data_IF_844020447881
#
_entry.id   IF_844020447881
#
_cell.length_a   1.000
_cell.length_b   1.000
_cell.length_c   1.000
_cell.angle_alpha   90.00
_cell.angle_beta   90.00
_cell.angle_gamma   90.00
#
_symmetry.space_group_name_H-M   'P 1'
#
loop_
_entity.id
_entity.type
_entity.pdbx_description
1 polymer ?
#
# COMPACT_ATOMS: atom_id res chain seq x y z
N UNK A 1 4.77 24.12 14.23
CA UNK A 1 5.42 24.02 15.42
C UNK A 1 4.58 23.22 16.12
N UNK A 2 3.82 23.28 16.73
CA UNK A 2 2.74 22.23 17.22
C UNK A 2 2.87 20.66 15.87
N UNK A 3 2.56 20.69 14.90
CA UNK A 3 2.66 19.40 13.91
C UNK A 3 4.07 18.69 14.14
N UNK A 4 5.38 19.41 14.23
CA UNK A 4 6.28 19.03 14.34
C UNK A 4 6.62 18.07 15.57
N UNK A 5 6.48 18.94 16.73
CA UNK A 5 6.03 18.06 17.85
C UNK A 5 5.64 16.67 18.35
N UNK A 6 4.36 17.12 17.53
CA UNK A 6 2.97 15.74 17.75
C UNK A 6 3.61 14.72 16.51
N UNK A 7 4.70 14.73 15.69
CA UNK A 7 4.93 14.03 14.65
C UNK A 7 6.00 13.48 14.80
N UNK A 8 6.72 13.97 15.52
CA UNK A 8 8.35 13.42 16.17
C UNK A 8 8.25 11.89 16.68
N UNK A 9 6.54 11.52 17.66
CA UNK A 9 6.29 10.39 18.06
C UNK A 9 6.13 9.34 17.04
N UNK A 10 5.73 10.05 15.53
CA UNK A 10 5.58 8.90 14.49
C UNK A 10 6.30 8.64 13.39
N UNK A 11 7.50 9.45 13.36
CA UNK A 11 8.84 9.39 12.29
C UNK A 11 10.11 8.82 13.16
N UNK A 12 10.07 8.05 12.36
CA UNK A 12 11.21 6.81 12.64
C UNK A 12 12.60 7.32 11.85
N UNK A 13 12.70 8.66 11.28
CA UNK A 13 13.63 9.12 11.03
C UNK A 13 13.33 10.28 9.97
N UNK A 14 14.07 11.08 9.49
CA UNK A 14 13.99 11.91 8.23
C UNK A 14 15.31 11.36 7.03
N UNK A 15 15.34 10.23 7.03
CA UNK A 15 16.21 10.00 6.26
C UNK A 15 15.95 8.69 6.11
N UNK A 16 15.86 7.63 5.00
CA UNK A 16 15.92 6.36 4.91
C UNK A 16 16.95 5.27 5.77
N UNK A 17 18.06 6.37 5.43
CA UNK A 17 19.57 5.87 6.77
C UNK A 17 19.42 6.04 7.88
N UNK A 18 18.52 7.03 8.26
CA UNK A 18 18.10 7.07 10.03
C UNK A 18 17.29 5.98 10.25
N UNK A 19 16.13 5.94 9.22
CA UNK A 19 15.22 5.26 10.02
C UNK A 19 15.86 3.38 9.74
N UNK A 20 17.04 3.28 8.89
CA UNK A 20 17.15 1.90 9.17
C UNK A 20 18.21 1.94 10.03
N UNK A 21 19.10 2.85 10.54
CA UNK A 21 19.42 2.48 11.74
C UNK A 21 18.90 2.23 13.28
N UNK A 22 18.21 3.09 13.33
CA UNK A 22 16.98 2.86 14.14
C UNK A 22 16.08 1.67 14.28
N UNK A 23 16.29 0.83 13.42
CA UNK A 23 15.48 -0.44 13.87
C UNK A 23 15.80 -1.56 13.80
N UNK A 24 17.54 -1.53 13.68
CA UNK A 24 18.17 -2.45 14.42
C UNK A 24 17.92 -3.07 15.86
N UNK A 25 17.86 -2.15 16.81
CA UNK A 25 17.23 -2.71 18.67
C UNK A 25 15.77 -3.47 18.49
N UNK A 26 15.05 -2.90 17.71
CA UNK A 26 14.19 -4.11 17.97
C UNK A 26 13.92 -4.97 16.51
N UNK A 27 14.76 -5.04 15.54
CA UNK A 27 15.02 -6.36 14.57
C UNK A 27 15.73 -7.34 15.68
N UNK A 28 16.49 -7.31 16.55
CA UNK A 28 17.01 -7.87 17.24
C UNK A 28 16.38 -8.76 18.31
N UNK A 29 15.06 -7.71 18.71
CA UNK A 29 13.76 -8.78 19.21
C UNK A 29 12.71 -9.57 18.36
N UNK A 30 12.92 -9.45 17.01
CA UNK A 30 12.27 -10.24 16.17
C UNK A 30 10.80 -9.38 15.79
N UNK A 31 11.01 -7.85 15.88
CA UNK A 31 9.92 -7.01 15.22
C UNK A 31 10.65 -6.64 13.42
N UNK A 32 9.58 -6.69 12.86
CA UNK A 32 10.15 -6.40 11.25
C UNK A 32 9.73 -4.89 10.90
N UNK A 33 10.27 -4.57 10.06
CA UNK A 33 10.11 -3.27 9.08
C UNK A 33 9.27 -2.70 8.15
N UNK A 34 8.29 -2.37 7.57
CA UNK A 34 7.97 -1.48 6.43
C UNK A 34 8.10 -0.20 6.44
N UNK A 35 8.97 0.53 5.71
CA UNK A 35 9.07 2.15 5.89
C UNK A 35 8.26 2.54 5.08
N UNK A 36 7.74 3.47 5.50
CA UNK A 36 6.59 4.70 4.67
C UNK A 36 7.42 5.47 4.49
N UNK A 37 7.80 6.09 2.91
CA UNK A 37 7.94 7.48 2.67
C UNK A 37 7.24 8.64 2.61
N UNK A 38 7.10 9.57 3.44
CA UNK A 38 6.04 10.12 3.72
C UNK A 38 6.01 11.22 2.63
N UNK A 39 4.66 11.41 1.65
CA UNK A 39 4.14 12.42 0.66
C UNK A 39 3.05 11.64 0.09
N UNK A 40 2.15 12.00 -0.82
CA UNK A 40 1.06 11.49 -1.09
C UNK A 40 0.59 12.68 -2.10
N UNK A 41 -0.64 11.80 -2.45
CA UNK A 41 -1.69 13.19 -3.40
C UNK A 41 -0.81 14.47 -4.36
N UNK A 42 0.76 13.88 -5.32
CA UNK A 42 0.80 14.44 -6.11
C UNK A 42 -0.10 15.38 -6.94
N UNK A 43 0.73 16.65 -7.14
CA UNK A 43 -0.16 17.49 -7.66
C UNK A 43 0.16 17.93 -9.28
N UNK A 44 1.79 17.43 -9.33
CA UNK A 44 2.46 18.26 -10.50
C UNK A 44 2.93 16.76 -10.74
N UNK A 45 3.97 16.49 -12.32
CA UNK A 45 4.59 15.79 -12.82
C UNK A 45 5.94 15.73 -11.75
N UNK A 46 6.38 17.20 -11.42
CA UNK A 46 7.76 17.35 -10.57
C UNK A 46 7.68 16.71 -9.33
N UNK A 47 6.53 16.56 -9.08
CA UNK A 47 6.25 15.66 -7.05
C UNK A 47 6.10 14.23 -7.92
N UNK A 48 5.21 13.73 -8.74
CA UNK A 48 5.76 12.75 -8.53
C UNK A 48 6.51 11.98 -9.25
N UNK A 49 7.53 12.50 -9.91
CA UNK A 49 8.95 12.28 -10.15
C UNK A 49 10.23 11.92 -8.77
N UNK A 50 9.91 13.39 -8.57
CA UNK A 50 10.63 13.13 -6.98
C UNK A 50 9.89 11.93 -6.30
N UNK A 51 8.95 11.62 -5.89
CA UNK A 51 8.29 10.34 -5.32
C UNK A 51 8.89 9.14 -5.66
N UNK A 52 8.62 9.18 -6.96
CA UNK A 52 9.53 8.08 -7.69
C UNK A 52 11.28 7.71 -7.80
N UNK A 53 11.35 8.76 -7.48
CA UNK A 53 12.90 8.79 -6.91
C UNK A 53 13.14 8.81 -5.39
N UNK A 54 12.31 9.20 -4.50
CA UNK A 54 12.65 9.04 -3.35
C UNK A 54 12.31 7.35 -2.89
N UNK A 55 10.95 6.63 -3.86
CA UNK A 55 11.12 5.16 -3.60
C UNK A 55 12.70 4.69 -4.07
N UNK A 56 12.52 4.91 -5.32
CA UNK A 56 13.92 3.88 -5.93
C UNK A 56 14.99 3.84 -4.66
N UNK A 57 15.47 5.42 -4.29
CA UNK A 57 16.46 5.55 -3.42
C UNK A 57 16.23 4.62 -2.01
N UNK A 58 15.20 4.56 -1.59
CA UNK A 58 14.30 3.74 0.02
C UNK A 58 14.47 2.13 -0.60
N UNK A 59 14.02 2.14 -1.69
CA UNK A 59 14.40 0.02 -1.86
C UNK A 59 15.20 0.06 -2.54
N UNK A 60 16.37 0.49 -3.03
CA UNK A 60 18.51 0.53 -2.82
C UNK A 60 18.40 0.29 -1.82
N UNK A 61 18.40 1.45 -0.58
CA UNK A 61 18.87 0.87 0.63
C UNK A 61 18.36 -0.09 1.64
N UNK A 62 16.86 -0.29 1.61
CA UNK A 62 15.95 -1.04 2.32
C UNK A 62 16.59 -2.55 1.77
N UNK A 63 17.13 -2.71 0.61
CA UNK A 63 17.07 -3.80 -0.21
C UNK A 63 18.87 -4.60 0.29
N UNK A 64 19.61 -4.01 0.46
CA UNK A 64 21.10 -3.56 0.47
C UNK A 64 21.44 -4.13 2.51
N UNK A 65 19.98 -3.32 3.06
CA UNK A 65 20.16 -3.60 5.07
C UNK A 65 19.34 -4.67 4.58
N UNK A 66 18.42 -5.00 3.92
CA UNK A 66 17.62 -6.26 3.82
C UNK A 66 19.14 -7.88 3.96
N UNK A 67 19.59 -7.61 3.00
CA UNK A 67 20.55 -8.74 2.75
C UNK A 67 20.50 -10.25 2.33
N UNK A 68 19.04 -10.25 1.77
CA UNK A 68 18.83 -11.27 1.64
C UNK A 68 17.80 -12.23 2.72
N UNK A 69 17.71 -11.70 3.84
CA UNK A 69 16.27 -11.62 5.01
C UNK A 69 15.26 -12.51 4.17
N UNK A 70 14.59 -11.76 3.06
CA UNK A 70 13.54 -11.88 2.04
C UNK A 70 12.53 -10.99 2.65
N UNK A 71 11.45 -11.49 1.84
CA UNK A 71 9.94 -10.74 2.02
C UNK A 71 9.32 -10.68 3.43
N UNK A 72 9.80 -12.13 4.23
CA UNK A 72 8.73 -12.08 6.17
C UNK A 72 9.63 -11.86 6.85
N UNK A 73 10.82 -12.02 6.95
CA UNK A 73 12.33 -11.78 7.90
C UNK A 73 12.75 -10.23 7.80
N UNK A 74 13.13 -10.07 6.43
CA UNK A 74 13.82 -8.78 5.77
C UNK A 74 12.53 -7.30 6.00
N UNK A 75 13.25 -6.19 6.33
CA UNK A 75 12.34 -5.20 6.10
C UNK A 75 11.62 -4.69 4.62
N UNK A 76 10.71 -4.46 4.59
CA UNK A 76 9.96 -4.47 3.07
C UNK A 76 9.48 -2.50 3.30
N UNK A 77 8.77 -1.99 2.12
CA UNK A 77 8.15 -0.67 2.28
C UNK A 77 6.72 -0.65 1.44
N UNK A 78 6.32 0.71 2.37
CA UNK A 78 4.85 0.90 1.49
C UNK A 78 4.85 2.14 0.80
N UNK A 79 3.91 1.91 -0.66
CA UNK A 79 4.12 3.22 -1.62
C UNK A 79 2.58 3.43 -1.45
N UNK A 80 2.20 4.48 -2.33
CA UNK A 80 0.73 5.39 -2.10
C UNK A 80 0.71 5.43 -4.02
N UNK A 81 -0.06 5.04 -3.70
CA UNK A 81 -0.46 5.32 -5.50
C UNK A 81 -0.32 7.03 -6.07
N UNK A 82 -1.18 7.53 -5.02
CA UNK A 82 -1.08 8.87 -5.35
C UNK A 82 0.03 9.92 -5.44
N UNK A 83 1.17 9.59 -4.68
CA UNK A 83 2.54 9.80 -4.83
C UNK A 83 3.23 9.67 -6.46
N UNK A 84 2.61 8.81 -7.13
CA UNK A 84 3.28 7.91 -7.92
C UNK A 84 2.47 8.89 -9.87
N UNK A 85 1.23 9.43 -9.45
CA UNK A 85 0.72 10.38 -10.47
C UNK A 85 0.21 11.23 -10.57
N UNK A 86 0.46 12.69 -11.19
CA UNK A 86 -0.63 13.67 -10.69
C UNK A 86 -2.18 13.29 -11.13
N UNK A 87 -2.40 14.16 -9.49
CA UNK A 87 -4.12 14.65 -9.81
C UNK A 87 -4.51 12.47 -10.20
N UNK A 88 -4.29 11.92 -9.34
CA UNK A 88 -4.82 10.53 -9.22
C UNK A 88 -5.89 10.36 -9.06
N UNK A 89 -6.89 9.78 -10.10
CA UNK A 89 -8.16 9.73 -10.18
C UNK A 89 -9.17 8.81 -10.68
N UNK A 90 -10.15 8.06 -11.23
CA UNK A 90 -10.46 7.23 -12.16
C UNK A 90 -11.39 7.95 -13.52
N UNK A 91 -11.32 8.78 -13.18
CA UNK A 91 -11.75 9.58 -14.69
C UNK A 91 -10.47 9.77 -15.16
N UNK A 92 -9.37 9.44 -14.97
CA UNK A 92 -8.23 9.26 -15.55
C UNK A 92 -7.66 8.25 -16.07
N UNK A 93 -8.22 7.09 -16.41
CA UNK A 93 -7.95 5.50 -16.20
C UNK A 93 -7.21 5.23 -17.07
N UNK A 94 -7.41 5.78 -18.56
CA UNK A 94 -6.07 5.23 -19.41
C UNK A 94 -4.79 6.02 -19.16
N UNK A 95 -4.59 7.31 -18.67
CA UNK A 95 -3.13 7.88 -18.50
C UNK A 95 -2.98 7.30 -16.81
N UNK A 96 -3.63 6.55 -16.35
CA UNK A 96 -3.05 5.87 -15.18
C UNK A 96 -2.23 4.59 -15.28
N UNK A 97 -3.11 3.99 -16.41
CA UNK A 97 -2.33 2.71 -17.16
C UNK A 97 -1.58 3.11 -18.04
N UNK A 98 -1.04 4.06 -18.83
CA UNK A 98 0.19 4.80 -19.16
C UNK A 98 1.63 4.75 -18.60
N UNK A 99 0.89 5.97 -17.83
CA UNK A 99 1.49 6.79 -16.63
C UNK A 99 2.39 6.00 -15.90
N UNK A 100 1.11 6.01 -14.61
CA UNK A 100 1.59 5.08 -13.34
C UNK A 100 1.98 3.64 -13.67
N UNK A 101 1.03 2.68 -14.03
CA UNK A 101 1.42 1.47 -13.97
C UNK A 101 3.07 1.20 -14.23
N UNK A 102 3.49 1.68 -15.83
CA UNK A 102 5.29 1.39 -15.96
C UNK A 102 6.17 1.60 -14.31
N UNK A 103 5.77 2.63 -13.67
CA UNK A 103 6.33 3.08 -12.38
C UNK A 103 6.27 2.10 -11.40
N UNK A 104 4.98 1.96 -11.14
CA UNK A 104 4.66 0.90 -10.45
C UNK A 104 5.02 -0.40 -10.65
N UNK A 105 5.75 -0.79 -11.83
CA UNK A 105 5.79 -2.20 -12.65
C UNK A 105 7.37 -2.11 -11.78
N UNK A 106 8.25 -1.03 -12.69
CA UNK A 106 9.42 -0.16 -12.35
C UNK A 106 10.10 -0.34 -11.11
N UNK A 107 9.31 -0.06 -9.88
CA UNK A 107 9.08 -0.18 -8.24
C UNK A 107 9.47 -1.70 -7.66
N UNK A 108 8.44 -2.56 -8.22
CA UNK A 108 8.25 -4.01 -7.75
C UNK A 108 9.30 -4.43 -8.20
N UNK A 109 9.80 -4.15 -9.76
CA UNK A 109 10.71 -5.28 -10.25
C UNK A 109 11.72 -5.02 -9.50
N UNK A 110 12.16 -2.96 -9.17
CA UNK A 110 13.21 -3.39 -8.11
C UNK A 110 12.92 -3.70 -6.61
N UNK A 111 12.13 -3.93 -5.96
CA UNK A 111 11.62 -4.21 -4.97
C UNK A 111 12.28 -6.08 -5.16
N UNK A 112 12.04 -6.90 -6.20
CA UNK A 112 11.97 -8.52 -6.56
C UNK A 112 13.50 -8.46 -6.55
N UNK A 113 14.77 -7.37 -7.18
CA UNK A 113 15.48 -7.74 -7.31
C UNK A 113 16.26 -7.60 -6.18
N UNK A 114 16.15 -7.00 -4.81
CA UNK A 114 16.50 -7.20 -3.36
C UNK A 114 15.64 -8.37 -2.69
N UNK A 115 14.47 -9.20 -3.24
CA UNK A 115 13.70 -9.66 -2.03
C UNK A 115 12.92 -8.91 -0.99
N UNK A 116 12.92 -7.91 -1.11
CA UNK A 116 11.81 -7.11 -0.16
C UNK A 116 10.28 -6.69 -0.49
N UNK A 117 9.74 -7.01 0.75
CA UNK A 117 8.01 -6.82 -0.13
C UNK A 117 8.30 -5.53 0.03
N UNK A 118 7.36 -5.29 -0.91
CA UNK A 118 6.68 -4.25 -1.67
C UNK A 118 5.32 -4.12 -1.55
N UNK A 119 4.43 -3.25 -0.78
CA UNK A 119 3.38 -3.16 -0.30
C UNK A 119 2.23 -1.64 -0.69
N UNK A 120 1.28 -2.24 -1.81
CA UNK A 120 0.77 -0.86 -2.04
C UNK A 120 -0.02 -0.55 -0.94
N UNK A 121 -0.37 0.86 -0.55
CA UNK A 121 -1.57 1.07 0.34
C UNK A 121 -2.61 1.74 -0.11
N UNK A 122 -3.45 1.92 0.68
CA UNK A 122 -4.82 1.88 0.27
C UNK A 122 -5.18 3.40 0.87
N UNK A 123 -5.90 4.20 -0.16
CA UNK A 123 -6.25 5.27 -0.33
C UNK A 123 -8.00 5.78 0.45
N UNK A 124 -8.06 6.66 -0.20
CA UNK A 124 -10.03 7.12 -0.81
C UNK A 124 -10.50 5.80 -1.22
N UNK A 125 -11.73 5.47 -0.74
CA UNK A 125 -12.37 4.68 -1.65
C UNK A 125 -12.81 4.81 -2.97
N UNK A 126 -12.62 6.31 -3.46
CA UNK A 126 -13.55 5.98 -5.05
C UNK A 126 -11.61 5.82 -5.67
N UNK A 127 -10.75 5.53 -5.13
CA UNK A 127 -9.51 5.06 -5.95
C UNK A 127 -9.46 3.36 -5.75
N UNK A 128 -10.42 3.02 -4.85
CA UNK A 128 -9.97 1.06 -4.93
C UNK A 128 -10.45 0.39 -5.95
N UNK A 129 -11.20 0.65 -7.26
CA UNK A 129 -10.90 0.05 -8.19
C UNK A 129 -10.21 -0.08 -9.30
N UNK A 130 -9.45 1.40 -9.62
CA UNK A 130 -8.04 1.35 -10.35
C UNK A 130 -7.30 0.76 -9.81
N UNK A 131 -6.70 0.64 -8.42
CA UNK A 131 -6.07 0.22 -7.64
C UNK A 131 -5.58 -1.19 -7.82
N UNK A 132 -7.28 -2.11 -7.91
CA UNK A 132 -7.35 -3.17 -8.28
C UNK A 132 -6.89 -3.59 -9.64
N UNK A 133 -7.42 -2.72 -10.54
CA UNK A 133 -6.60 -2.66 -11.73
C UNK A 133 -5.34 -2.89 -12.24
N UNK A 134 -4.36 -1.94 -11.72
CA UNK A 134 -3.52 -1.91 -11.41
C UNK A 134 -2.79 -3.10 -10.91
N UNK A 135 -3.19 -3.53 -9.70
CA UNK A 135 -2.65 -4.68 -8.93
C UNK A 135 -3.03 -6.08 -9.80
N UNK A 136 -3.77 -6.14 -10.66
CA UNK A 136 -3.86 -7.06 -11.19
C UNK A 136 -3.58 -7.11 -12.36
N UNK A 137 -3.23 -6.61 -13.17
CA UNK A 137 -1.81 -6.33 -14.64
C UNK A 137 -0.58 -6.89 -13.97
N UNK A 138 0.13 -5.75 -12.69
CA UNK A 138 1.07 -6.21 -11.61
C UNK A 138 1.28 -7.96 -11.61
N UNK A 139 0.27 -8.19 -11.07
CA UNK A 139 0.27 -10.06 -10.89
C UNK A 139 0.69 -10.94 -11.96
N UNK A 140 0.04 -10.26 -13.18
CA UNK A 140 0.50 -11.57 -14.34
C UNK A 140 2.21 -10.97 -15.40
N UNK A 141 2.35 -10.04 -14.89
CA UNK A 141 3.64 -9.59 -14.94
C UNK A 141 4.90 -10.89 -15.00
N UNK A 142 5.15 -11.31 -16.24
CA UNK A 142 6.00 -12.61 -16.20
C UNK A 142 7.34 -12.59 -15.64
N UNK A 143 8.06 -10.98 -15.30
CA UNK A 143 9.36 -11.09 -14.93
C UNK A 143 9.17 -10.86 -13.29
N UNK A 144 8.11 -10.86 -12.69
CA UNK A 144 7.46 -10.93 -11.33
C UNK A 144 6.83 -12.48 -11.18
N UNK A 145 6.57 -13.19 -11.41
CA UNK A 145 6.63 -14.88 -11.46
C UNK A 145 7.08 -15.59 -11.04
N UNK A 146 6.92 -16.50 -9.65
CA UNK A 146 7.16 -17.10 -9.02
C UNK A 146 7.68 -16.17 -7.82
N UNK A 147 7.46 -15.08 -7.82
CA UNK A 147 7.68 -14.33 -6.08
C UNK A 147 6.63 -13.63 -5.93
N UNK A 148 6.27 -13.90 -4.25
CA UNK A 148 5.46 -13.60 -3.41
C UNK A 148 5.55 -12.25 -2.35
N UNK A 149 6.08 -11.13 -2.79
CA UNK A 149 6.69 -10.41 -2.29
C UNK A 149 5.59 -8.59 -2.87
N UNK A 150 4.38 -9.20 -3.86
CA UNK A 150 3.35 -8.31 -3.70
C UNK A 150 2.64 -8.35 -2.75
N UNK A 151 3.01 -6.78 -2.07
CA UNK A 151 1.67 -6.58 -0.85
C UNK A 151 0.50 -5.83 -1.22
N UNK A 152 -0.54 -5.47 -0.89
CA UNK A 152 -1.72 -4.73 -0.87
C UNK A 152 -2.47 -4.78 0.27
N UNK A 153 -2.69 -3.39 0.41
CA UNK A 153 -3.78 -2.88 1.96
C UNK A 153 -5.30 -3.31 1.41
N UNK A 154 -6.19 -3.51 2.20
CA UNK A 154 -7.64 -3.28 2.54
C UNK A 154 -8.12 -2.63 3.44
N UNK A 155 -9.66 -2.19 3.46
CA UNK A 155 -9.75 -1.01 4.41
C UNK A 155 -10.77 -1.92 5.12
N UNK A 156 -10.93 -2.51 6.13
CA UNK A 156 -11.95 -3.05 6.98
C UNK A 156 -13.39 -2.41 6.75
N UNK A 157 -12.94 -1.27 7.27
CA UNK A 157 -14.22 -0.04 7.40
C UNK A 157 -15.00 -0.04 6.02
N UNK A 158 -14.95 -0.41 4.98
CA UNK A 158 -15.60 -0.32 3.89
C UNK A 158 -16.30 -1.72 3.58
N UNK A 159 -17.52 -1.43 3.29
CA UNK A 159 -18.85 -2.51 3.22
C UNK A 159 -18.63 -3.59 1.79
N UNK A 160 -17.09 -3.16 0.70
CA UNK A 160 -16.74 -3.82 -0.37
C UNK A 160 -15.54 -4.75 0.68
N UNK A 161 -15.00 -4.75 1.29
CA UNK A 161 -13.57 -5.35 2.02
C UNK A 161 -13.74 -6.52 1.54
N UNK A 162 -14.56 -7.39 2.55
CA UNK A 162 -15.31 -9.13 2.06
C UNK A 162 -15.28 -9.31 0.61
N UNK A 163 -15.26 -8.31 -0.66
CA UNK A 163 -15.91 -8.47 -1.35
C UNK A 163 -14.44 -8.52 -2.39
N UNK A 164 -13.90 -7.53 -1.73
CA UNK A 164 -12.21 -7.39 -2.69
C UNK A 164 -11.54 -8.30 -1.69
N UNK A 165 -11.82 -9.43 -1.02
CA UNK A 165 -11.16 -10.47 -0.29
C UNK A 165 -11.24 -12.00 -1.43
N UNK A 166 -12.41 -12.16 -1.83
CA UNK A 166 -12.77 -12.80 -2.59
C UNK A 166 -12.02 -12.69 -4.14
N UNK A 167 -12.42 -11.37 -4.42
CA UNK A 167 -11.12 -11.20 -5.68
C UNK A 167 -9.82 -11.48 -5.53
N UNK A 168 -9.51 -10.93 -4.49
CA UNK A 168 -7.35 -11.83 -3.99
C UNK A 168 -7.48 -12.88 -4.05
N UNK A 169 -8.65 -13.81 -3.56
CA UNK A 169 -8.17 -15.13 -3.65
C UNK A 169 -7.62 -15.63 -5.05
N UNK A 170 -8.84 -15.20 -5.92
CA UNK A 170 -9.07 -15.60 -7.10
C UNK A 170 -7.95 -15.27 -7.94
N UNK A 171 -7.49 -13.88 -7.91
CA UNK A 171 -6.06 -13.19 -8.56
C UNK A 171 -4.88 -13.90 -8.18
N UNK A 172 -4.90 -14.11 -6.80
CA UNK A 172 -3.47 -15.43 -6.44
C UNK A 172 -3.70 -16.43 -6.69
N UNK A 173 -4.74 -17.06 -6.81
CA UNK A 173 -4.81 -18.83 -7.92
C UNK A 173 -4.70 -18.33 -8.97
N UNK A 174 -5.10 -17.32 -9.86
CA UNK A 174 -4.85 -16.96 -11.46
C UNK A 174 -3.58 -16.88 -11.71
N UNK A 175 -2.84 -15.80 -11.02
CA UNK A 175 -1.93 -15.22 -11.20
C UNK A 175 -0.36 -16.44 -10.39
N UNK A 176 -1.17 -17.36 -9.81
CA UNK A 176 0.20 -18.57 -8.94
C UNK A 176 1.13 -17.90 -8.36
N UNK A 177 0.05 -16.76 -7.35
CA UNK A 177 1.28 -16.26 -6.42
C UNK A 177 0.40 -16.51 -4.71
N UNK A 178 1.35 -15.95 -3.84
CA UNK A 178 0.70 -15.61 -2.48
C UNK A 178 1.16 -14.48 -2.01
N UNK A 179 -0.03 -13.38 -2.04
CA UNK A 179 -0.13 -12.14 -1.92
C UNK A 179 0.02 -11.70 -0.55
N UNK A 180 0.96 -10.66 -0.37
CA UNK A 180 1.26 -10.19 1.12
C UNK A 180 -0.04 -9.12 1.41
N UNK A 181 -1.21 -9.68 1.85
CA UNK A 181 -2.30 -8.75 2.49
C UNK A 181 -2.28 -7.86 3.82
N UNK A 182 -2.20 -7.05 3.90
CA UNK A 182 -2.31 -5.63 4.97
C UNK A 182 -3.95 -5.60 5.29
N UNK A 183 -4.26 -6.19 6.15
CA UNK A 183 -6.14 -6.05 7.04
C UNK A 183 -5.66 -4.63 8.02
N UNK A 184 -6.54 -3.93 7.06
CA UNK A 184 -6.19 -2.75 8.56
C UNK A 184 -8.05 -2.28 8.26
N UNK A 185 -8.13 -1.26 9.74
CA UNK A 185 -9.57 -0.60 9.52
C UNK A 185 -9.35 0.07 8.54
N UNK A 186 -8.80 1.45 8.68
CA UNK A 186 -9.21 2.17 7.42
C UNK A 186 -8.28 3.38 8.01
N UNK A 187 -8.08 4.82 7.53
CA UNK A 187 -7.13 5.79 8.10
C UNK A 187 -8.52 7.14 7.32
N UNK A 188 -8.97 6.63 6.30
CA UNK A 188 -9.59 8.05 5.83
C UNK A 188 -10.85 8.46 6.34
N UNK A 189 -11.55 7.87 7.73
CA UNK A 189 -12.85 7.68 7.87
C UNK A 189 -13.73 8.65 7.62
N UNK A 190 -13.76 10.36 8.83
CA UNK A 190 -13.70 11.27 8.41
C UNK A 190 -14.02 11.90 7.02
N UNK A 191 -12.70 12.07 5.90
CA UNK A 191 -13.08 12.36 4.82
C UNK A 191 -13.80 11.79 3.95
N UNK A 192 -14.45 10.40 4.01
CA UNK A 192 -15.15 9.52 3.28
C UNK A 192 -16.56 10.06 3.37
N UNK A 193 -16.93 10.23 5.27
CA UNK A 193 -18.24 11.01 5.76
C UNK A 193 -18.61 12.01 4.71
N UNK A 194 -17.54 13.17 4.60
CA UNK A 194 -17.49 14.12 4.31
C UNK A 194 -17.92 14.55 2.91
N UNK A 195 -17.51 13.45 2.33
CA UNK A 195 -17.77 13.68 0.80
C UNK A 195 -18.49 13.37 0.19
N UNK A 196 -19.42 11.73 0.56
CA UNK A 196 -20.20 11.46 0.74
C UNK A 196 -21.49 11.87 1.04
N UNK A 197 -21.30 12.78 1.90
CA UNK A 197 -22.70 13.98 2.41
C UNK A 197 -22.55 15.69 0.95
N UNK A 198 -21.11 15.89 0.74
CA UNK A 198 -21.15 16.62 -0.43
C UNK A 198 -21.85 16.23 -1.30
N UNK A 199 -21.29 14.97 -2.08
CA UNK A 199 -21.91 14.61 -3.26
C UNK A 199 -23.58 14.29 -3.17
N UNK A 200 -23.46 14.52 -2.49
CA UNK A 200 -25.29 13.85 -2.00
C UNK A 200 -25.45 12.66 -3.05
N UNK A 201 -24.70 11.52 -2.52
CA UNK A 201 -24.69 9.80 -2.64
C UNK A 201 -25.63 9.35 -1.85
N UNK A 202 -25.95 8.01 -2.29
CA UNK A 202 -27.39 7.35 -1.59
C UNK A 202 -26.89 6.82 -1.09
N UNK A 203 -26.00 6.57 -0.06
CA UNK A 203 -24.77 5.96 1.19
C UNK A 203 -23.93 6.52 1.56
N UNK A 204 -23.13 6.16 2.28
CA UNK A 204 -21.51 5.84 2.35
C UNK A 204 -21.29 4.69 2.06
N UNK A 205 -19.59 4.74 1.42
CA UNK A 205 -18.64 4.01 1.03
C UNK A 205 -18.46 3.14 2.70
N UNK A 206 -18.27 3.62 3.55
CA UNK A 206 -17.89 3.46 5.12
C UNK A 206 -18.96 2.70 5.73
N UNK A 207 -18.39 2.24 6.62
CA UNK A 207 -19.29 2.73 8.17
C UNK A 207 -19.09 3.14 8.85
N UNK A 208 -20.87 3.75 9.54
CA UNK A 208 -21.09 4.55 10.16
C UNK A 208 -20.57 4.58 11.73
N UNK A 209 -21.00 3.47 12.21
CA UNK A 209 -20.78 3.33 13.73
C UNK A 209 -19.36 2.32 13.91
N UNK A 210 -18.36 3.05 14.59
CA UNK A 210 -16.88 2.32 15.30
C UNK A 210 -17.12 0.34 15.08
N UNK A 211 -17.73 0.51 16.20
CA UNK A 211 -18.38 -1.44 15.74
C UNK A 211 -18.31 -1.80 14.63
N UNK A 212 -19.28 -1.23 13.76
CA UNK A 212 -19.62 -1.91 12.47
C UNK A 212 -18.09 -2.41 11.98
N UNK A 213 -16.88 -1.66 11.81
CA UNK A 213 -15.76 -1.59 11.30
C UNK A 213 -15.04 -2.90 12.03
N UNK A 214 -15.12 -2.64 13.45
CA UNK A 214 -14.47 -3.89 14.49
C UNK A 214 -15.30 -5.36 13.62
N UNK A 215 -16.68 -5.09 13.79
CA UNK A 215 -17.21 -6.49 13.09
C UNK A 215 -16.64 -7.33 11.75
N UNK A 216 -16.55 -6.14 10.89
CA UNK A 216 -16.04 -6.61 9.48
C UNK A 216 -14.52 -6.90 9.83
N UNK A 217 -13.81 -6.12 10.66
CA UNK A 217 -12.50 -6.36 10.73
C UNK A 217 -12.40 -7.88 10.90
N UNK A 218 -12.98 -8.47 11.67
CA UNK A 218 -12.74 -9.85 12.58
C UNK A 218 -13.43 -10.90 11.11
N UNK A 219 -14.33 -10.32 10.66
CA UNK A 219 -15.01 -11.19 9.52
C UNK A 219 -13.92 -11.22 8.52
N UNK A 220 -13.26 -10.43 8.24
CA UNK A 220 -12.08 -10.12 7.03
C UNK A 220 -11.00 -10.67 7.90
N UNK A 221 -10.27 -11.09 8.99
CA UNK A 221 -9.35 -11.59 9.12
C UNK A 221 -9.37 -13.16 8.77
N UNK A 222 -10.67 -13.58 9.42
CA UNK A 222 -11.16 -15.03 9.51
C UNK A 222 -10.94 -15.65 8.10
N UNK A 223 -11.44 -14.63 7.23
CA UNK A 223 -11.59 -14.41 5.65
C UNK A 223 -9.93 -14.80 5.01
N UNK A 224 -9.60 -13.70 4.70
CA UNK A 224 -8.03 -13.60 4.96
C UNK A 224 -7.44 -15.19 5.45
N UNK A 225 -7.01 -15.11 6.59
CA UNK A 225 -6.20 -16.47 7.45
C UNK A 225 -6.69 -17.87 7.12
N UNK A 226 -7.02 -17.89 6.09
CA UNK A 226 -7.84 -19.18 5.56
C UNK A 226 -7.59 -19.35 4.20
N UNK A 227 -7.44 -18.20 2.99
CA UNK A 227 -7.25 -18.28 2.09
C UNK A 227 -6.60 -17.10 1.19
N UNK A 228 -5.51 -16.61 1.76
CA UNK A 228 -4.19 -16.25 1.35
C UNK A 228 -2.69 -16.80 2.21
#
# INVERSE_FOLDING_TARGET
MAMRLMGEQFVTGETIAQALANARKLEEKGFRYSYDMLGEAALTAADAQAYMVSYQQAIHAIGKASNGRGIYEGPGISIKLSALHPRYSRAQYDRVMEELYPRLKSLTLLARQYDIGLNIDAEEADRLEISLDLLEKLCFEPELAGWNGIGFVIQAYQKRCPLVIDYLVDLASRSRRRLMIRLVKGAYWDSEIKRAQMEGLEGYPVYTRKVYTDVSYLTCAKKTARRT
#
